data_IF_260646270233
#
_entry.id   IF_260646270233
#
_cell.length_a   1.000
_cell.length_b   1.000
_cell.length_c   1.000
_cell.angle_alpha   90.00
_cell.angle_beta   90.00
_cell.angle_gamma   90.00
#
_symmetry.space_group_name_H-M   'P 1'
#
loop_
_entity.id
_entity.type
_entity.pdbx_description
1 polymer ?
#
# COMPACT_ATOMS: atom_id res chain seq x y z
N UNK A 1 30.62 -5.85 24.39
CA UNK A 1 29.60 -5.84 25.42
C UNK A 1 28.57 -5.95 24.12
N UNK A 2 27.58 -7.05 23.77
CA UNK A 2 26.47 -6.79 23.21
C UNK A 2 25.07 -5.78 23.61
N UNK A 3 25.34 -5.09 23.48
CA UNK A 3 23.51 -4.65 23.89
C UNK A 3 22.43 -4.99 23.58
N UNK A 4 21.76 -5.70 24.30
CA UNK A 4 20.85 -6.79 24.27
C UNK A 4 19.85 -5.65 24.43
N UNK A 5 18.39 -5.32 23.32
CA UNK A 5 17.25 -4.62 23.57
C UNK A 5 16.12 -5.61 24.28
N UNK A 6 15.45 -5.14 25.13
CA UNK A 6 14.38 -5.64 25.11
C UNK A 6 13.55 -5.64 24.23
N UNK A 7 12.56 -6.66 24.23
CA UNK A 7 11.33 -6.88 23.29
C UNK A 7 10.43 -5.58 23.07
N UNK A 8 10.12 -5.00 24.38
CA UNK A 8 9.37 -3.85 24.04
C UNK A 8 10.44 -2.76 24.03
N UNK A 9 11.81 -2.72 23.54
CA UNK A 9 12.61 -2.03 22.99
C UNK A 9 12.44 -1.77 21.44
N UNK A 10 12.55 -3.66 21.00
CA UNK A 10 12.39 -3.83 20.04
C UNK A 10 10.73 -3.12 18.75
N UNK A 11 9.88 -3.48 20.05
CA UNK A 11 9.03 -3.45 19.66
C UNK A 11 8.40 -1.83 19.48
N UNK A 12 8.64 -1.24 20.13
CA UNK A 12 8.69 0.55 20.04
C UNK A 12 9.27 1.03 18.73
N UNK A 13 10.82 0.51 18.48
CA UNK A 13 11.24 0.89 17.42
C UNK A 13 10.78 0.80 15.94
N UNK A 14 10.26 -0.73 16.06
CA UNK A 14 9.24 -1.10 15.18
C UNK A 14 8.00 -0.36 15.00
N UNK A 15 7.82 0.15 15.86
CA UNK A 15 6.27 0.75 15.64
C UNK A 15 6.64 2.44 15.10
N UNK A 16 7.96 2.94 15.64
CA UNK A 16 8.22 4.39 15.25
C UNK A 16 8.59 4.03 14.02
N UNK A 17 9.18 3.22 13.70
CA UNK A 17 9.80 3.23 12.19
C UNK A 17 8.14 3.19 10.88
N UNK A 18 7.29 2.42 11.52
CA UNK A 18 6.02 2.03 10.55
C UNK A 18 4.81 3.60 10.68
N UNK A 19 4.86 4.28 11.68
CA UNK A 19 4.53 5.59 11.55
C UNK A 19 5.56 6.85 10.52
N UNK A 20 6.99 6.57 11.01
CA UNK A 20 7.66 7.54 9.88
C UNK A 20 7.18 7.14 8.74
N UNK A 21 7.41 5.95 8.12
CA UNK A 21 7.07 5.49 6.46
C UNK A 21 5.51 6.31 6.40
N UNK A 22 4.43 6.00 7.42
CA UNK A 22 3.27 6.70 7.32
C UNK A 22 3.30 7.83 7.12
N UNK A 23 3.93 9.17 8.09
CA UNK A 23 3.65 10.14 7.96
C UNK A 23 4.47 10.96 7.04
N UNK A 24 5.48 10.07 6.12
CA UNK A 24 6.70 10.48 5.26
C UNK A 24 5.38 10.28 4.24
N UNK A 25 4.73 8.97 3.39
CA UNK A 25 4.36 8.91 2.37
C UNK A 25 2.82 9.59 2.30
N UNK A 26 2.27 10.08 3.90
CA UNK A 26 1.01 11.08 3.85
C UNK A 26 1.13 12.82 3.33
N UNK A 27 2.30 12.92 3.99
CA UNK A 27 2.88 14.29 3.50
C UNK A 27 3.15 14.49 1.73
N UNK A 28 3.67 13.53 1.11
CA UNK A 28 3.95 13.22 -0.37
C UNK A 28 2.39 12.81 -1.16
N UNK A 29 1.41 12.44 -0.48
CA UNK A 29 0.46 12.35 -1.12
C UNK A 29 -0.46 13.22 -1.04
N UNK A 30 -0.67 14.12 0.17
CA UNK A 30 -1.41 15.00 0.40
C UNK A 30 -0.73 16.08 -0.69
N UNK A 31 0.17 16.43 -1.11
CA UNK A 31 1.01 16.94 -2.32
C UNK A 31 0.47 17.23 -3.65
N UNK A 32 0.56 15.87 -3.79
CA UNK A 32 0.24 14.81 -5.07
C UNK A 32 -1.06 14.74 -5.24
N UNK A 33 -2.09 14.49 -4.40
CA UNK A 33 -3.49 14.00 -4.60
C UNK A 33 -4.23 15.18 -3.74
N UNK A 34 -4.04 16.59 -3.44
CA UNK A 34 -5.15 16.83 -2.68
C UNK A 34 -6.11 17.19 -2.57
N UNK A 35 -7.48 16.90 -3.78
CA UNK A 35 -8.54 16.88 -3.78
C UNK A 35 -8.52 15.77 -3.25
N UNK A 36 -7.98 14.22 -3.08
CA UNK A 36 -8.12 12.73 -2.36
C UNK A 36 -8.23 12.81 -0.93
N UNK A 37 -6.78 13.92 -0.57
CA UNK A 37 -6.65 14.15 0.99
C UNK A 37 -7.60 14.75 1.56
N UNK A 38 -8.47 15.73 1.00
CA UNK A 38 -9.60 16.39 1.14
C UNK A 38 -11.05 15.89 1.60
N UNK A 39 -10.96 15.27 -0.06
CA UNK A 39 -12.35 13.85 -0.11
C UNK A 39 -11.95 12.94 1.05
N UNK A 40 -11.04 12.20 1.34
CA UNK A 40 -11.30 10.99 1.91
C UNK A 40 -11.14 11.36 3.71
N UNK A 41 -10.23 12.25 3.98
CA UNK A 41 -9.45 12.38 5.40
C UNK A 41 -9.71 14.43 5.55
N UNK A 42 -10.63 14.59 4.74
CA UNK A 42 -10.75 16.30 5.15
C UNK A 42 -9.33 16.82 5.71
N UNK A 43 -8.53 16.75 5.11
CA UNK A 43 -6.58 16.77 5.64
C UNK A 43 -6.57 16.49 7.10
N UNK A 44 -7.09 15.84 7.26
CA UNK A 44 -7.09 15.13 9.03
C UNK A 44 -5.47 14.57 8.85
N UNK A 45 -4.80 14.76 9.06
CA UNK A 45 -3.21 13.75 9.07
C UNK A 45 -3.20 12.80 10.12
N UNK A 46 -4.19 12.61 11.05
CA UNK A 46 -4.01 11.88 12.21
C UNK A 46 -4.76 10.33 11.46
N UNK A 47 -5.80 10.73 10.70
CA UNK A 47 -6.75 9.83 9.82
C UNK A 47 -6.29 9.17 8.73
N UNK A 48 -4.95 9.99 8.04
CA UNK A 48 -3.94 10.05 6.83
C UNK A 48 -3.26 8.77 6.89
N UNK A 49 -1.98 8.91 8.40
CA UNK A 49 -0.89 8.04 8.77
C UNK A 49 -1.71 6.87 9.33
N UNK A 50 -2.90 7.06 10.18
CA UNK A 50 -2.99 5.94 10.80
C UNK A 50 -3.87 4.75 9.14
N UNK A 51 -4.73 5.63 8.23
CA UNK A 51 -5.17 4.76 7.44
C UNK A 51 -3.62 3.92 6.44
N UNK A 52 -2.93 4.59 6.28
CA UNK A 52 -1.44 4.16 5.37
C UNK A 52 -0.44 3.38 6.30
N UNK A 53 -0.56 3.13 7.58
CA UNK A 53 -0.36 2.99 8.69
C UNK A 53 -0.82 1.18 8.52
N UNK A 54 -2.08 0.86 8.53
CA UNK A 54 -2.44 -0.06 8.50
C UNK A 54 -2.52 -0.86 7.00
N UNK A 55 -2.11 0.10 5.72
CA UNK A 55 -1.74 0.04 4.22
C UNK A 55 -0.49 -1.06 3.97
N UNK A 56 0.45 -0.12 4.69
CA UNK A 56 1.54 -0.27 4.65
C UNK A 56 2.09 -1.51 5.73
N UNK A 57 1.07 -1.97 6.91
CA UNK A 57 1.49 -2.80 7.55
C UNK A 57 1.06 -4.38 6.60
N UNK A 58 -0.51 -3.83 6.06
CA UNK A 58 -0.75 -5.33 5.50
C UNK A 58 0.14 -5.95 4.23
N UNK A 59 0.85 -4.99 3.21
CA UNK A 59 1.38 -5.51 2.02
C UNK A 59 2.83 -6.41 2.34
N UNK A 60 3.25 -6.07 3.74
CA UNK A 60 4.13 -6.86 4.56
C UNK A 60 4.49 -8.24 4.20
N UNK A 61 2.60 -8.99 4.10
CA UNK A 61 2.65 -10.30 3.91
C UNK A 61 2.90 -11.05 2.39
N UNK A 62 3.03 -10.06 1.58
CA UNK A 62 3.34 -10.34 -0.06
C UNK A 62 4.75 -9.96 -0.06
N UNK A 63 5.43 -9.07 0.77
CA UNK A 63 7.12 -8.91 0.05
C UNK A 63 8.17 -9.32 0.94
N UNK A 64 7.45 -10.73 1.57
CA UNK A 64 8.42 -12.07 2.42
C UNK A 64 9.76 -11.78 1.46
N UNK A 65 10.74 -12.10 2.05
CA UNK A 65 12.09 -12.17 1.72
C UNK A 65 12.89 -11.18 0.93
N UNK A 66 12.09 -9.39 0.73
CA UNK A 66 12.28 -8.67 0.62
C UNK A 66 13.06 -7.48 1.28
N UNK A 67 12.97 -7.74 3.39
CA UNK A 67 12.81 -6.98 4.29
C UNK A 67 14.02 -6.58 3.97
N UNK A 68 15.42 -6.70 3.79
CA UNK A 68 16.54 -6.27 4.20
C UNK A 68 16.79 -5.61 2.23
N UNK A 69 15.69 -5.45 1.55
CA UNK A 69 16.31 -4.71 -0.03
C UNK A 69 16.41 -3.29 0.64
N UNK A 70 17.00 -2.53 -0.01
CA UNK A 70 17.05 -1.26 0.20
C UNK A 70 15.58 -0.09 -0.66
N UNK A 71 15.02 -1.07 -1.25
CA UNK A 71 13.60 -0.29 -2.27
C UNK A 71 12.45 -0.72 -1.00
N UNK A 72 12.86 -2.28 -0.21
CA UNK A 72 11.67 -2.55 0.24
C UNK A 72 10.24 -1.44 0.99
N UNK A 73 10.76 -0.26 1.84
CA UNK A 73 10.02 0.69 1.85
C UNK A 73 8.98 1.47 1.07
N UNK A 74 10.00 1.85 -0.73
CA UNK A 74 9.15 1.91 -1.21
C UNK A 74 8.23 1.28 -1.96
N UNK A 75 8.30 0.01 -2.26
CA UNK A 75 7.24 -0.76 -2.36
C UNK A 75 5.95 -0.74 -1.10
N UNK A 76 6.33 -1.00 -0.11
CA UNK A 76 5.19 -0.73 1.03
C UNK A 76 4.86 0.76 0.63
N UNK A 77 5.11 1.79 0.73
CA UNK A 77 4.62 3.20 0.16
C UNK A 77 3.89 3.12 -1.02
N UNK A 78 4.28 2.47 -1.85
CA UNK A 78 3.40 2.71 -3.46
C UNK A 78 2.44 1.63 -2.93
N UNK A 79 2.63 0.54 -2.39
CA UNK A 79 0.94 0.19 -1.94
C UNK A 79 -0.19 0.86 -0.68
N UNK A 80 0.88 1.70 -0.10
CA UNK A 80 -0.10 2.91 0.65
C UNK A 80 -0.76 3.72 -0.31
N UNK A 81 0.19 4.05 -1.98
CA UNK A 81 -0.05 5.06 -2.65
C UNK A 81 -1.79 4.56 -3.51
N UNK A 82 -1.40 3.40 -4.14
CA UNK A 82 -2.57 2.88 -4.01
C UNK A 82 -3.92 2.44 -3.55
N UNK A 83 -3.59 2.09 -2.07
CA UNK A 83 -4.94 1.99 -1.33
C UNK A 83 -5.32 3.33 -1.08
N UNK A 84 -4.49 4.26 -0.89
CA UNK A 84 -5.05 5.95 -0.69
C UNK A 84 -5.85 6.65 -2.09
N UNK A 85 -5.26 6.32 -3.02
CA UNK A 85 -6.15 6.57 -4.32
C UNK A 85 -7.51 5.92 -4.72
N UNK A 86 -7.97 4.55 -4.18
CA UNK A 86 -8.82 4.05 -4.00
C UNK A 86 -9.78 4.11 -3.12
N UNK A 87 -9.25 4.78 -1.79
CA UNK A 87 -9.83 5.04 -0.29
C UNK A 87 -10.13 3.46 0.07
N UNK A 88 -9.33 2.39 0.14
CA UNK A 88 -9.13 1.49 0.76
C UNK A 88 -8.13 0.92 0.59
N UNK A 89 -7.60 0.46 2.62
CA UNK A 89 -6.53 -0.28 2.86
C UNK A 89 -6.38 -1.73 3.06
N UNK A 90 -7.37 -2.17 2.39
CA UNK A 90 -7.86 -3.76 2.21
C UNK A 90 -7.99 -4.24 0.89
N UNK A 91 -7.20 -3.43 -0.12
CA UNK A 91 -7.74 -3.80 -1.52
C UNK A 91 -7.60 -5.52 -1.92
N UNK A 92 -6.68 -6.03 -1.37
CA UNK A 92 -6.51 -7.84 -0.76
C UNK A 92 -7.62 -8.15 -0.64
N UNK A 93 -8.87 -7.23 -0.24
CA UNK A 93 -10.18 -7.92 0.06
C UNK A 93 -10.94 -8.85 -1.47
N UNK A 94 -10.08 -8.02 -2.04
CA UNK A 94 -10.79 -8.07 -3.63
C UNK A 94 -9.57 -9.56 -4.31
N UNK A 95 -10.80 -10.66 -4.54
CA UNK A 95 -10.06 -11.84 -5.01
C UNK A 95 -8.99 -11.36 -6.48
N UNK A 96 -8.95 -10.42 -7.00
CA UNK A 96 -8.51 -10.61 -8.25
C UNK A 96 -6.68 -9.77 -8.00
N UNK A 97 -7.91 -8.44 -7.00
CA UNK A 97 -6.24 -8.24 -6.56
C UNK A 97 -4.99 -8.89 -5.55
N UNK A 98 -5.73 -9.89 -5.05
CA UNK A 98 -5.04 -10.66 -3.98
C UNK A 98 -4.25 -11.65 -5.07
N UNK A 99 -4.91 -11.89 -6.14
CA UNK A 99 -4.55 -13.02 -7.02
C UNK A 99 -3.21 -12.55 -7.82
N UNK A 100 -3.53 -11.09 -7.75
CA UNK A 100 -1.93 -10.60 -8.29
C UNK A 100 -1.37 -10.20 -7.26
N UNK A 101 -1.20 -9.68 -6.19
CA UNK A 101 -0.18 -10.02 -5.00
C UNK A 101 0.07 -11.60 -4.86
N UNK A 102 -0.20 -13.00 -5.04
CA UNK A 102 -0.07 -13.87 -4.43
C UNK A 102 0.36 -14.60 -5.55
N UNK A 103 0.46 -13.88 -6.83
CA UNK A 103 1.25 -14.97 -8.29
C UNK A 103 2.60 -15.16 -8.21
N UNK A 104 3.13 -16.55 -8.36
CA UNK A 104 4.38 -16.69 -7.04
C UNK A 104 5.64 -16.64 -8.77
N UNK A 105 5.04 -16.55 -10.30
CA UNK A 105 5.74 -16.08 -11.64
C UNK A 105 6.73 -14.90 -11.42
N UNK A 106 6.59 -14.03 -10.69
CA UNK A 106 6.92 -12.81 -10.66
C UNK A 106 7.75 -12.40 -9.27
N UNK A 107 9.05 -11.65 -9.04
CA UNK A 107 9.12 -11.37 -7.51
C UNK A 107 8.42 -10.32 -7.12
N UNK A 108 7.93 -10.37 -5.82
CA UNK A 108 7.08 -9.66 -4.72
C UNK A 108 7.06 -7.99 -5.43
N UNK A 109 7.90 -7.63 -5.75
CA UNK A 109 8.23 -6.45 -6.19
C UNK A 109 7.28 -5.95 -7.41
N UNK A 110 7.57 -6.49 -8.23
CA UNK A 110 6.22 -6.40 -9.44
C UNK A 110 4.96 -6.67 -9.05
N UNK A 111 4.43 -7.15 -8.38
CA UNK A 111 2.92 -7.54 -8.34
C UNK A 111 2.27 -6.31 -7.73
N UNK A 112 3.47 -5.01 -6.97
CA UNK A 112 2.91 -4.09 -6.83
C UNK A 112 2.85 -3.37 -7.74
N UNK A 113 4.35 -3.13 -8.54
CA UNK A 113 4.22 -2.65 -9.49
C UNK A 113 2.79 -2.28 -10.88
N UNK A 114 2.68 -4.03 -11.20
CA UNK A 114 1.43 -4.32 -11.78
C UNK A 114 -0.05 -3.42 -11.10
N UNK A 115 -0.08 -3.86 -10.02
CA UNK A 115 -1.52 -3.22 -9.26
C UNK A 115 -1.52 -1.32 -9.59
N UNK A 116 -0.01 -0.86 -9.34
CA UNK A 116 0.09 0.71 -9.60
C UNK A 116 0.01 0.96 -11.12
N UNK A 117 0.37 0.15 -11.74
CA UNK A 117 0.10 0.61 -13.36
C UNK A 117 -1.52 0.18 -13.97
N UNK A 118 -2.17 -0.94 -13.21
CA UNK A 118 -3.77 -0.91 -13.31
C UNK A 118 -4.33 0.28 -12.69
N UNK A 119 -3.75 0.81 -11.44
CA UNK A 119 -4.30 1.96 -10.86
C UNK A 119 -4.16 3.15 -12.56
N UNK A 120 -3.10 3.49 -12.62
CA UNK A 120 -2.58 4.52 -13.25
C UNK A 120 -3.97 4.82 -14.72
N UNK A 121 -3.37 3.21 -15.16
CA UNK A 121 -4.61 2.93 -16.49
C UNK A 121 -5.27 3.93 -16.10
N UNK A 122 -6.61 3.04 -14.95
CA UNK A 122 -7.56 3.72 -14.59
C UNK A 122 -7.88 4.97 -14.61
N UNK A 123 -7.08 5.60 -13.39
CA UNK A 123 -7.05 7.10 -13.39
C UNK A 123 -7.49 7.71 -15.03
N UNK A 124 -6.04 7.53 -15.80
CA UNK A 124 -6.25 8.17 -17.06
C UNK A 124 -7.34 7.48 -18.28
N UNK A 125 -8.09 6.42 -18.02
CA UNK A 125 -8.72 6.01 -19.38
C UNK A 125 -9.98 5.16 -18.71
N UNK A 126 -10.97 5.82 -19.17
CA UNK A 126 -12.46 5.29 -18.63
C UNK A 126 -12.55 3.95 -19.62
N UNK A 127 -12.40 3.39 -20.73
CA UNK A 127 -12.43 2.08 -21.06
C UNK A 127 -11.50 1.17 -20.50
N UNK A 128 -10.81 1.54 -19.58
CA UNK A 128 -9.55 1.01 -18.30
C UNK A 128 -10.88 0.41 -17.30
N UNK A 129 -11.43 1.58 -16.56
CA UNK A 129 -12.09 1.14 -15.49
C UNK A 129 -13.62 0.83 -15.52
N UNK A 130 -13.99 1.04 -16.87
CA UNK A 130 -14.95 0.06 -17.58
C UNK A 130 -14.72 -1.67 -17.44
N UNK A 131 -13.68 -1.74 -17.92
CA UNK A 131 -12.85 -3.29 -17.99
C UNK A 131 -12.94 -3.97 -16.80
N UNK A 132 -11.95 -2.71 -15.65
CA UNK A 132 -11.53 -3.30 -14.43
C UNK A 132 -12.79 -3.90 -13.65
N UNK A 133 -14.09 -2.83 -13.56
CA UNK A 133 -15.05 -3.19 -13.44
C UNK A 133 -15.78 -4.30 -13.47
N UNK A 134 -15.65 -4.77 -14.78
CA UNK A 134 -15.90 -6.22 -15.34
C UNK A 134 -15.29 -7.32 -14.69
N UNK A 135 -14.01 -7.27 -14.55
CA UNK A 135 -13.05 -7.92 -14.08
C UNK A 135 -13.47 -8.37 -12.66
N UNK A 136 -13.85 -7.61 -11.62
CA UNK A 136 -14.43 -7.85 -10.39
C UNK A 136 -15.35 -8.08 -10.11
N UNK A 137 -16.51 -8.06 -10.91
CA UNK A 137 -17.81 -8.96 -11.56
C UNK A 137 -17.42 -10.21 -11.63
N UNK A 138 -16.62 -10.72 -12.58
CA UNK A 138 -16.71 -12.33 -12.61
C UNK A 138 -15.86 -12.51 -11.50
N UNK A 139 -16.86 -13.52 -10.93
CA UNK A 139 -16.02 -14.90 -10.03
C UNK A 139 -15.79 -15.76 -11.10
N UNK A 140 -14.24 -15.68 -11.41
CA UNK A 140 -13.26 -16.95 -11.94
C UNK A 140 -13.59 -17.98 -10.84
N UNK A 141 -14.50 -19.19 -11.64
CA UNK A 141 -14.46 -19.94 -10.72
C UNK A 141 -13.37 -21.44 -11.11
#
# INVERSE_FOLDING_TARGET
>A
MAIKFTQEQIDSFITDREEELALWNWNRLKEKFPSLSKKYFDDDEKKGVDFLLLAQTRVKEYLHGLEDDIDYNKWRAVYGEICFIVNKYNIDEDKWNRGILEERLWPPYLRIDVLAGIVESCLNNSESQKFYAALEKETWQ
#
